data_IF_472872044851
#
_entry.id   IF_472872044851
#
_cell.length_a   1.000
_cell.length_b   1.000
_cell.length_c   1.000
_cell.angle_alpha   90.00
_cell.angle_beta   90.00
_cell.angle_gamma   90.00
#
_symmetry.space_group_name_H-M   'P 1'
#
loop_
_entity.id
_entity.type
_entity.pdbx_description
1 polymer ?
#
# COMPACT_ATOMS: atom_id res chain seq x y z
N UNK A 1 12.70 15.47 -5.77
CA UNK A 1 11.67 15.56 -5.08
C UNK A 1 12.04 14.17 -4.77
N UNK A 2 11.90 13.79 -3.13
CA UNK A 2 12.08 12.55 -2.74
C UNK A 2 11.51 11.24 -3.34
N UNK A 3 11.61 10.04 -3.03
CA UNK A 3 11.41 8.97 -3.80
C UNK A 3 10.67 8.08 -3.75
N UNK A 4 9.81 7.44 -3.84
CA UNK A 4 9.08 6.67 -3.60
C UNK A 4 8.99 5.39 -4.08
N UNK A 5 9.39 4.07 -4.03
CA UNK A 5 9.34 2.76 -4.66
C UNK A 5 8.17 1.99 -4.51
N UNK A 6 7.41 2.09 -4.26
CA UNK A 6 6.29 1.33 -3.54
C UNK A 6 5.44 2.01 -4.63
N UNK A 7 4.83 0.50 -5.80
CA UNK A 7 3.98 0.88 -6.56
C UNK A 7 2.30 0.49 -6.00
N UNK A 8 1.17 1.23 -6.74
CA UNK A 8 -0.10 0.71 -6.83
C UNK A 8 0.38 -0.33 -7.84
N UNK A 9 -0.45 -1.86 -7.84
CA UNK A 9 -0.32 -2.88 -8.65
C UNK A 9 -1.74 -2.83 -9.34
N UNK A 10 -1.78 -2.87 -10.73
CA UNK A 10 -3.21 -2.87 -11.64
C UNK A 10 -3.96 -2.16 -11.66
N UNK A 11 -3.17 -0.44 -11.13
CA UNK A 11 -4.31 0.39 -10.37
C UNK A 11 -4.20 1.44 -12.51
N UNK A 12 -4.11 0.90 -13.14
CA UNK A 12 -4.39 1.42 -14.40
C UNK A 12 -6.15 1.73 -14.60
N UNK A 13 -6.36 2.40 -15.56
CA UNK A 13 -7.79 2.29 -16.15
C UNK A 13 -7.96 1.01 -17.16
N UNK A 14 -9.04 0.20 -17.14
CA UNK A 14 -9.18 -1.01 -18.11
C UNK A 14 -8.21 -2.12 -17.56
N UNK A 15 -7.76 -2.05 -16.21
CA UNK A 15 -6.90 -3.24 -15.35
C UNK A 15 -8.27 -4.02 -15.13
N UNK A 16 -7.53 -5.85 -15.53
CA UNK A 16 -8.74 -6.71 -15.13
C UNK A 16 -8.31 -6.56 -13.44
N UNK A 17 -9.30 -6.68 -13.30
CA UNK A 17 -9.60 -6.42 -11.41
C UNK A 17 -11.34 -6.38 -11.42
N UNK A 18 -11.71 -7.36 -10.18
CA UNK A 18 -12.51 -7.34 -9.60
C UNK A 18 -13.49 -6.49 -9.26
N UNK A 19 -14.22 -5.95 -9.60
CA UNK A 19 -15.43 -4.42 -9.20
C UNK A 19 -15.14 -4.73 -7.55
N UNK A 20 -15.42 -3.10 -6.91
CA UNK A 20 -15.63 -3.42 -5.64
C UNK A 20 -16.51 -3.77 -4.92
N UNK A 21 -17.94 -3.30 -5.36
CA UNK A 21 -19.37 -4.16 -5.26
C UNK A 21 -19.11 -6.03 -5.54
N UNK A 22 -18.38 -6.57 -6.19
CA UNK A 22 -18.60 -7.98 -6.50
C UNK A 22 -17.17 -8.59 -5.82
N UNK A 23 -16.61 -7.87 -5.20
CA UNK A 23 -15.07 -8.65 -4.24
C UNK A 23 -15.29 -8.15 -2.92
N UNK A 24 -16.61 -6.98 -2.54
CA UNK A 24 -16.86 -7.16 -1.09
C UNK A 24 -18.68 -8.26 -0.82
N UNK A 25 -19.44 -8.42 -1.86
CA UNK A 25 -19.92 -9.90 -2.14
C UNK A 25 -19.22 -11.12 -2.17
N UNK A 26 -17.71 -10.93 -2.26
CA UNK A 26 -17.59 -12.14 -2.88
C UNK A 26 -16.53 -13.27 -1.25
N UNK A 27 -17.46 -14.83 -1.12
CA UNK A 27 -17.28 -15.14 0.37
C UNK A 27 -15.54 -15.49 0.15
N UNK A 28 -14.88 -15.56 -0.46
CA UNK A 28 -13.59 -14.94 -0.54
C UNK A 28 -13.20 -14.58 0.70
N UNK A 29 -13.61 -13.17 0.59
CA UNK A 29 -13.00 -12.18 0.81
C UNK A 29 -12.88 -12.54 2.45
N UNK A 30 -13.55 -13.00 2.86
CA UNK A 30 -13.57 -13.70 4.67
C UNK A 30 -12.78 -14.71 4.88
N UNK A 31 -13.11 -15.96 4.08
CA UNK A 31 -12.38 -16.88 4.43
C UNK A 31 -10.98 -17.36 3.45
N UNK A 32 -10.51 -16.38 2.28
CA UNK A 32 -9.57 -16.64 1.35
C UNK A 32 -10.47 -17.54 0.33
N UNK A 33 -9.06 -17.76 -0.70
CA UNK A 33 -9.48 -18.76 -1.85
C UNK A 33 -8.73 -20.25 -0.99
N UNK A 34 -9.72 -21.32 -1.40
CA UNK A 34 -9.55 -22.15 -0.36
C UNK A 34 -9.09 -23.49 -1.05
N UNK A 35 -10.41 -23.58 -2.30
CA UNK A 35 -9.85 -25.00 -3.11
C UNK A 35 -10.11 -24.52 -4.78
N UNK A 36 -9.32 -25.06 -5.58
CA UNK A 36 -9.76 -24.78 -7.03
C UNK A 36 -9.11 -23.40 -7.72
N UNK A 37 -9.18 -22.61 -8.81
CA UNK A 37 -8.27 -21.77 -9.35
C UNK A 37 -8.98 -20.43 -8.98
N UNK A 38 -8.09 -19.65 -8.68
CA UNK A 38 -8.67 -17.71 -8.36
C UNK A 38 -8.87 -17.17 -9.37
N UNK A 39 -9.18 -16.19 -10.08
CA UNK A 39 -9.51 -15.70 -10.87
C UNK A 39 -8.37 -14.99 -10.71
N UNK A 40 -7.96 -14.45 -11.98
CA UNK A 40 -7.16 -13.70 -11.74
C UNK A 40 -7.50 -12.52 -11.60
N UNK A 41 -8.43 -11.77 -12.20
CA UNK A 41 -9.64 -10.37 -11.85
C UNK A 41 -9.53 -10.46 -9.90
N UNK A 42 -10.11 -11.28 -9.74
CA UNK A 42 -9.76 -11.42 -8.04
C UNK A 42 -8.37 -11.53 -7.19
N UNK A 43 -7.69 -12.29 -7.94
CA UNK A 43 -6.15 -12.16 -7.46
C UNK A 43 -5.47 -10.31 -7.24
N UNK A 44 -5.65 -9.99 -8.67
CA UNK A 44 -5.30 -8.70 -9.49
C UNK A 44 -6.06 -7.78 -7.94
N UNK A 45 -7.50 -7.84 -8.08
CA UNK A 45 -8.10 -7.11 -6.52
C UNK A 45 -7.38 -7.09 -5.28
N UNK A 46 -6.72 -8.52 -4.47
CA UNK A 46 -6.30 -8.71 -3.46
C UNK A 46 -4.77 -8.06 -3.69
N UNK A 47 -3.90 -8.17 -4.69
CA UNK A 47 -3.06 -7.52 -4.44
C UNK A 47 -3.08 -5.77 -4.98
N UNK A 48 -3.96 -5.53 -5.49
CA UNK A 48 -4.13 -4.14 -5.79
C UNK A 48 -4.56 -3.32 -4.45
N UNK A 49 -5.32 -3.84 -3.44
CA UNK A 49 -5.39 -3.16 -2.63
C UNK A 49 -4.63 -2.94 -1.34
N UNK A 50 -3.63 -4.74 -1.50
CA UNK A 50 -2.35 -3.82 -0.97
C UNK A 50 -1.32 -3.19 -1.37
N UNK A 51 -1.10 -3.39 -2.61
CA UNK A 51 0.06 -2.58 -2.81
C UNK A 51 -0.20 -1.39 -2.94
N UNK A 52 -1.95 -0.77 -3.43
CA UNK A 52 -2.19 0.70 -3.25
C UNK A 52 -2.34 1.46 -1.87
N UNK A 53 -2.15 0.66 -0.14
CA UNK A 53 -1.59 0.96 0.70
C UNK A 53 -0.54 0.85 1.32
N UNK A 54 0.48 0.31 0.51
CA UNK A 54 2.08 0.47 0.40
C UNK A 54 2.46 1.08 -0.27
N UNK A 55 1.69 1.99 -1.53
CA UNK A 55 2.31 3.15 -2.29
C UNK A 55 1.91 4.66 -1.41
N UNK A 56 0.97 4.12 -0.78
CA UNK A 56 0.46 5.25 -0.22
C UNK A 56 0.96 5.86 1.06
N UNK A 57 1.71 4.59 1.68
CA UNK A 57 2.79 4.81 3.19
C UNK A 57 4.38 5.50 2.62
N UNK A 58 4.17 5.02 1.49
CA UNK A 58 5.78 5.32 0.63
C UNK A 58 5.70 6.73 0.28
N UNK A 59 3.89 6.69 -0.18
CA UNK A 59 4.12 8.35 -1.05
C UNK A 59 3.96 9.40 0.02
N UNK A 60 3.99 8.84 1.46
CA UNK A 60 3.57 10.02 2.67
C UNK A 60 5.02 9.74 3.01
N UNK A 61 5.76 8.94 3.24
CA UNK A 61 7.38 9.28 3.54
C UNK A 61 7.82 9.99 2.48
N UNK A 62 7.97 10.11 1.19
CA UNK A 62 8.48 10.76 0.34
C UNK A 62 8.08 12.16 0.56
N UNK A 63 6.77 12.47 1.27
CA UNK A 63 6.20 14.13 1.08
C UNK A 63 6.86 14.71 2.30
N UNK A 64 7.65 13.80 3.28
CA UNK A 64 8.07 14.46 4.48
C UNK A 64 9.98 14.57 4.21
N UNK A 65 9.84 14.61 2.41
CA UNK A 65 11.21 14.81 1.73
C UNK A 65 12.76 13.73 1.85
N UNK A 66 12.20 13.04 2.45
CA UNK A 66 12.96 11.61 2.21
C UNK A 66 12.61 10.29 1.48
N UNK A 67 13.46 9.63 1.42
CA UNK A 67 13.59 8.05 -0.13
C UNK A 67 12.51 7.44 0.92
N UNK A 68 11.52 6.79 0.20
CA UNK A 68 11.18 5.49 0.73
C UNK A 68 11.72 4.37 -0.43
N UNK A 69 12.66 3.88 -0.36
CA UNK A 69 13.28 2.84 -0.87
C UNK A 69 12.77 1.76 -0.55
N UNK A 70 12.29 0.40 -1.36
CA UNK A 70 11.90 -0.81 -1.48
C UNK A 70 13.50 -1.51 -1.85
N UNK A 71 14.42 -1.63 -0.81
CA UNK A 71 15.61 -2.12 -0.26
C UNK A 71 15.61 -3.16 1.02
N UNK A 72 14.78 -3.80 1.23
CA UNK A 72 15.10 -4.67 2.25
C UNK A 72 15.18 -3.61 3.97
N UNK A 73 15.16 -2.53 3.84
CA UNK A 73 15.40 -2.25 5.23
C UNK A 73 13.92 -1.53 6.26
N UNK A 74 13.89 -2.42 6.29
CA UNK A 74 11.79 -2.54 7.47
C UNK A 74 12.26 -1.68 8.64
N UNK A 75 13.60 -1.58 9.10
CA UNK A 75 13.97 -0.45 10.31
C UNK A 75 13.92 1.24 10.44
N UNK A 76 15.01 1.19 9.20
CA UNK A 76 15.04 2.88 7.90
C UNK A 76 13.57 2.71 7.94
N UNK A 77 12.85 1.91 6.74
CA UNK A 77 11.21 2.62 6.66
C UNK A 77 10.71 2.76 7.73
N UNK A 78 10.39 2.09 9.03
CA UNK A 78 9.74 2.50 10.33
C UNK A 78 10.50 3.70 10.70
N UNK A 79 11.44 4.07 10.88
CA UNK A 79 12.15 5.14 11.47
C UNK A 79 11.27 6.38 10.45
N UNK A 80 11.32 6.42 9.04
CA UNK A 80 11.45 7.49 7.92
C UNK A 80 9.93 7.46 8.09
N UNK A 81 8.83 6.65 8.68
CA UNK A 81 7.33 6.76 8.85
C UNK A 81 7.05 7.49 9.89
N UNK A 82 7.81 7.41 10.96
CA UNK A 82 7.40 8.19 12.08
C UNK A 82 7.68 9.48 12.30
N UNK A 83 8.85 9.64 11.78
CA UNK A 83 9.30 11.23 11.26
C UNK A 83 8.51 11.88 10.60
N UNK A 84 7.93 11.25 9.57
CA UNK A 84 7.05 11.62 8.38
C UNK A 84 5.71 12.05 9.04
N UNK A 85 5.24 11.65 10.01
CA UNK A 85 3.88 11.72 10.98
C UNK A 85 4.39 13.02 11.54
N UNK A 86 5.18 13.54 12.59
CA UNK A 86 5.55 13.97 12.96
C UNK A 86 5.92 15.85 11.83
N UNK A 87 6.63 15.53 10.52
CA UNK A 87 6.86 16.36 9.79
C UNK A 87 5.73 16.98 9.20
N UNK A 88 4.56 15.73 8.42
CA UNK A 88 3.84 16.07 7.25
C UNK A 88 2.00 16.71 8.11
N UNK A 89 2.14 16.63 9.48
CA UNK A 89 1.20 16.59 10.88
C UNK A 89 1.48 18.14 11.24
N UNK A 90 3.14 18.71 11.28
CA UNK A 90 3.62 19.60 12.00
C UNK A 90 3.27 19.68 13.43
N UNK A 91 3.38 18.31 13.98
CA UNK A 91 3.58 18.04 15.16
C UNK A 91 4.99 18.25 16.14
N UNK A 92 4.51 19.48 17.08
CA UNK A 92 6.20 19.60 17.75
C UNK A 92 7.08 18.28 18.01
N UNK A 93 7.95 18.30 18.96
CA UNK A 93 8.80 17.14 18.90
C UNK A 93 8.54 16.73 20.76
N UNK A 94 7.13 16.15 20.48
CA UNK A 94 6.53 15.63 21.74
C UNK A 94 7.48 14.49 22.10
N UNK A 95 8.74 14.79 22.77
CA UNK A 95 9.30 13.43 23.71
C UNK A 95 8.10 12.33 24.12
N UNK A 96 8.41 11.11 23.80
CA UNK A 96 7.85 9.85 24.29
C UNK A 96 8.92 9.60 24.86
#
# INVERSE_FOLDING_TARGET
MATNNFKSFSAATGANVTSQTDWEALPALLTGFTAGKAASAQVNKALRQSTTIAALVGQFIANSGVDALDNGDVTGLVTKFKNAIVTNLGLSNILL
#
